data_IF_364541945120
#
_entry.id   IF_364541945120
#
_cell.length_a   1.000
_cell.length_b   1.000
_cell.length_c   1.000
_cell.angle_alpha   90.00
_cell.angle_beta   90.00
_cell.angle_gamma   90.00
#
_symmetry.space_group_name_H-M   'P 1'
#
loop_
_entity.id
_entity.type
_entity.pdbx_description
1 polymer ?
#
# COMPACT_ATOMS: atom_id res chain seq x y z
N UNK A 1 18.99 22.65 18.13
CA UNK A 1 18.38 22.55 17.28
C UNK A 1 18.28 20.87 16.86
N UNK A 2 17.41 19.95 17.21
CA UNK A 2 17.38 18.56 17.25
C UNK A 2 16.53 18.93 15.44
N UNK A 3 16.88 18.31 14.24
CA UNK A 3 16.14 18.00 12.99
C UNK A 3 15.49 16.98 13.63
N UNK A 4 14.36 16.70 12.90
CA UNK A 4 13.69 15.67 12.60
C UNK A 4 14.11 14.31 11.60
N UNK A 5 14.24 13.07 11.94
CA UNK A 5 14.77 12.37 11.46
C UNK A 5 13.76 12.22 9.74
N UNK A 6 14.60 12.27 8.91
CA UNK A 6 13.86 12.03 7.76
C UNK A 6 13.24 10.88 7.68
N UNK A 7 12.05 11.51 7.23
CA UNK A 7 11.37 10.14 6.11
C UNK A 7 12.12 9.60 5.31
N UNK A 8 11.60 8.22 4.42
CA UNK A 8 12.51 7.31 3.91
C UNK A 8 12.58 8.29 2.28
N UNK A 9 13.45 8.99 1.97
CA UNK A 9 13.76 9.12 0.82
C UNK A 9 14.34 8.73 -0.13
N UNK A 10 14.02 7.57 -0.05
CA UNK A 10 14.84 5.91 -1.29
C UNK A 10 14.41 6.23 -2.48
N UNK A 11 13.18 7.14 -2.82
CA UNK A 11 12.74 6.37 -4.10
C UNK A 11 13.56 7.59 -4.85
N UNK A 12 14.51 8.57 -4.24
CA UNK A 12 15.20 9.77 -5.08
C UNK A 12 16.27 9.30 -5.84
N UNK A 13 16.77 8.47 -5.67
CA UNK A 13 18.03 7.55 -5.89
C UNK A 13 18.15 6.76 -7.12
N UNK A 14 16.66 6.64 -7.69
CA UNK A 14 16.48 5.46 -8.87
C UNK A 14 15.90 6.24 -10.59
N UNK A 15 17.22 7.39 -10.88
CA UNK A 15 17.18 7.97 -12.09
C UNK A 15 16.62 6.66 -13.48
N UNK A 16 16.54 5.71 -13.24
CA UNK A 16 16.36 4.94 -14.14
C UNK A 16 14.92 4.33 -14.14
N UNK A 17 14.25 4.53 -12.80
CA UNK A 17 13.40 3.92 -13.20
C UNK A 17 12.14 4.72 -13.00
N UNK A 18 12.76 6.20 -12.79
CA UNK A 18 12.07 7.14 -13.30
C UNK A 18 11.58 8.15 -14.41
N UNK A 19 12.97 7.24 -15.04
CA UNK A 19 12.71 7.88 -16.54
C UNK A 19 11.77 6.64 -17.27
N UNK A 20 11.80 5.10 -16.80
CA UNK A 20 11.11 4.40 -17.42
C UNK A 20 9.86 4.66 -17.42
N UNK A 21 9.45 4.91 -15.86
CA UNK A 21 7.71 5.34 -15.96
C UNK A 21 7.77 6.68 -16.65
N UNK A 22 8.24 7.76 -16.41
CA UNK A 22 7.66 8.70 -17.61
C UNK A 22 8.09 8.31 -19.04
N UNK A 23 8.32 7.92 -19.51
CA UNK A 23 8.61 7.15 -21.13
C UNK A 23 6.61 6.08 -20.59
N UNK A 24 6.76 5.46 -20.23
CA UNK A 24 5.65 4.84 -19.60
C UNK A 24 4.46 5.24 -20.21
N UNK A 25 4.24 6.36 -19.05
CA UNK A 25 3.22 7.20 -18.98
C UNK A 25 3.16 8.02 -20.57
N UNK A 26 4.36 8.63 -21.36
CA UNK A 26 3.91 9.26 -22.50
C UNK A 26 3.52 8.13 -23.13
N UNK A 27 3.40 7.01 -23.31
CA UNK A 27 2.75 6.11 -24.33
C UNK A 27 1.78 5.42 -24.24
N UNK A 28 1.07 6.08 -23.30
CA UNK A 28 -0.62 6.02 -23.09
C UNK A 28 -1.48 6.74 -23.92
N UNK A 29 -1.69 6.16 -24.74
CA UNK A 29 -2.35 7.53 -25.73
C UNK A 29 -3.81 8.14 -24.96
N UNK A 30 -3.80 9.02 -24.81
CA UNK A 30 -5.01 10.00 -23.97
C UNK A 30 -6.28 9.08 -24.38
N UNK A 31 -6.70 8.79 -26.43
CA UNK A 31 -7.91 8.28 -26.89
C UNK A 31 -7.78 7.43 -26.57
N UNK A 32 -6.79 6.65 -26.12
CA UNK A 32 -7.50 5.06 -26.48
C UNK A 32 -7.66 4.89 -24.80
N UNK A 33 -7.51 5.51 -24.01
CA UNK A 33 -8.26 5.86 -22.55
C UNK A 33 -9.56 5.61 -22.83
N UNK A 34 -10.04 6.88 -23.47
CA UNK A 34 -11.54 7.28 -23.48
C UNK A 34 -12.20 5.82 -24.38
N UNK A 35 -11.44 5.54 -25.27
CA UNK A 35 -12.35 4.24 -26.38
C UNK A 35 -12.41 3.16 -25.03
N UNK A 36 -11.46 3.04 -24.11
CA UNK A 36 -11.28 1.90 -23.59
C UNK A 36 -12.83 2.26 -21.88
N UNK A 37 -12.82 2.94 -21.35
CA UNK A 37 -14.22 3.72 -20.69
C UNK A 37 -15.04 3.46 -21.09
N UNK A 38 -14.75 4.09 -22.63
CA UNK A 38 -16.82 3.87 -23.33
C UNK A 38 -16.83 2.17 -23.94
N UNK A 39 -15.87 1.48 -24.08
CA UNK A 39 -16.29 0.14 -24.15
C UNK A 39 -16.66 -0.87 -22.93
N UNK A 40 -16.05 -0.18 -22.07
CA UNK A 40 -17.51 -0.89 -20.91
C UNK A 40 -18.51 -0.54 -20.51
N UNK A 41 -19.22 0.53 -21.45
CA UNK A 41 -20.44 1.17 -21.21
C UNK A 41 -21.30 0.63 -22.59
N UNK A 42 -22.59 0.06 -22.16
CA UNK A 42 -22.89 -0.85 -22.81
C UNK A 42 -23.59 0.21 -23.96
N UNK A 43 -23.39 0.42 -25.43
CA UNK A 43 -23.76 1.00 -26.46
C UNK A 43 -23.42 2.62 -26.52
N UNK A 44 -22.57 3.47 -25.79
CA UNK A 44 -22.38 4.44 -25.24
C UNK A 44 -21.98 5.55 -26.07
N UNK A 45 -22.50 6.89 -25.72
CA UNK A 45 -21.79 8.30 -26.33
C UNK A 45 -20.46 8.40 -25.61
N UNK A 46 -19.48 8.76 -27.11
CA UNK A 46 -18.23 9.63 -26.74
C UNK A 46 -18.07 10.14 -24.86
N UNK A 47 -17.24 9.19 -24.08
CA UNK A 47 -16.79 9.87 -22.94
C UNK A 47 -15.80 11.39 -23.33
N UNK A 48 -15.54 12.37 -22.08
CA UNK A 48 -14.42 12.88 -22.09
C UNK A 48 -14.19 13.32 -20.71
N UNK A 49 -12.41 13.44 -20.80
CA UNK A 49 -11.91 13.72 -19.40
C UNK A 49 -12.47 15.34 -18.58
N UNK A 50 -12.72 14.92 -17.78
CA UNK A 50 -13.20 16.12 -16.95
C UNK A 50 -12.32 16.47 -15.86
N UNK A 51 -10.63 15.57 -15.77
CA UNK A 51 -9.79 16.59 -14.86
C UNK A 51 -8.23 16.53 -15.32
N UNK A 52 -7.36 16.76 -14.77
CA UNK A 52 -6.29 16.23 -15.54
C UNK A 52 -6.12 14.86 -14.80
N UNK A 53 -5.28 13.84 -16.11
CA UNK A 53 -4.63 12.41 -15.36
C UNK A 53 -3.76 13.07 -14.18
N UNK A 54 -4.10 11.99 -13.29
CA UNK A 54 -3.00 12.00 -11.86
C UNK A 54 -2.41 10.97 -11.45
N UNK A 55 -1.09 10.93 -11.27
CA UNK A 55 -0.20 10.05 -11.23
C UNK A 55 0.17 10.25 -9.33
N UNK A 56 -0.13 8.53 -8.82
CA UNK A 56 -0.06 8.36 -7.79
C UNK A 56 1.74 7.09 -7.64
N UNK A 57 1.95 6.60 -6.62
CA UNK A 57 3.59 5.41 -6.91
C UNK A 57 3.24 4.88 -7.76
N UNK A 58 2.37 3.97 -8.34
CA UNK A 58 1.92 2.82 -8.47
C UNK A 58 1.25 2.75 -9.65
N UNK A 59 -0.21 3.97 -9.63
CA UNK A 59 -0.92 3.96 -10.96
C UNK A 59 -0.37 5.94 -11.30
N UNK A 60 -1.24 5.49 -12.83
CA UNK A 60 -1.78 6.90 -13.28
C UNK A 60 -3.38 6.71 -13.54
N UNK A 61 -3.97 7.58 -12.74
CA UNK A 61 -5.50 7.60 -12.91
C UNK A 61 -6.36 8.90 -14.03
N UNK A 62 -7.16 8.41 -14.85
CA UNK A 62 -7.85 9.21 -16.07
C UNK A 62 -9.05 9.60 -15.46
N UNK A 63 -9.60 10.43 -15.46
CA UNK A 63 -10.47 10.88 -14.73
C UNK A 63 -12.04 11.19 -16.58
N UNK A 64 -12.75 10.33 -16.06
CA UNK A 64 -13.89 10.44 -17.89
C UNK A 64 -15.36 10.45 -17.31
N UNK A 65 -15.32 11.07 -17.78
CA UNK A 65 -17.03 11.83 -17.95
C UNK A 65 -17.83 11.10 -18.81
N UNK A 66 -19.06 11.03 -19.13
CA UNK A 66 -20.11 10.26 -20.18
C UNK A 66 -21.20 11.16 -19.82
N UNK A 67 -21.84 11.71 -21.09
CA UNK A 67 -22.98 12.35 -21.57
C UNK A 67 -24.15 12.61 -20.48
N UNK A 68 -24.37 10.79 -20.00
CA UNK A 68 -25.19 10.88 -18.99
C UNK A 68 -25.01 11.49 -17.80
N UNK A 69 -23.56 12.45 -17.18
CA UNK A 69 -23.09 12.54 -16.27
C UNK A 69 -22.00 11.88 -15.53
N UNK A 70 -22.70 10.48 -15.15
CA UNK A 70 -21.70 9.10 -15.08
C UNK A 70 -20.55 9.87 -15.32
N UNK A 71 -19.22 9.76 -14.22
CA UNK A 71 -18.15 9.99 -13.88
C UNK A 71 -17.26 8.36 -13.58
N UNK A 72 -16.53 8.00 -13.94
CA UNK A 72 -15.79 7.10 -13.52
C UNK A 72 -13.82 7.24 -13.60
N UNK A 73 -12.99 6.60 -12.61
CA UNK A 73 -11.66 6.60 -12.44
C UNK A 73 -11.22 5.40 -13.94
N UNK A 74 -10.07 5.55 -14.58
CA UNK A 74 -9.22 5.32 -15.54
C UNK A 74 -7.69 4.80 -14.64
N UNK A 75 -7.92 3.65 -13.94
CA UNK A 75 -6.58 3.38 -12.97
C UNK A 75 -5.51 2.52 -14.28
N UNK A 76 -4.14 3.08 -14.25
CA UNK A 76 -3.56 2.23 -15.22
C UNK A 76 -2.26 1.73 -13.82
N UNK A 77 -1.99 0.85 -13.75
CA UNK A 77 -0.87 0.68 -13.35
C UNK A 77 0.28 1.01 -13.60
N UNK A 78 1.30 1.58 -13.09
CA UNK A 78 2.88 1.81 -13.84
C UNK A 78 3.69 0.29 -13.72
N UNK A 79 3.35 0.06 -14.39
CA UNK A 79 4.69 -1.55 -14.86
C UNK A 79 5.99 -1.07 -14.15
N UNK A 80 7.04 -0.29 -14.88
CA UNK A 80 8.06 0.38 -14.33
C UNK A 80 8.00 0.54 -12.69
N UNK A 81 7.45 0.83 -11.83
CA UNK A 81 7.40 0.92 -10.56
C UNK A 81 7.20 -0.76 -9.81
N UNK A 82 6.83 -1.50 -10.45
CA UNK A 82 6.38 -3.12 -10.08
C UNK A 82 6.98 -3.70 -10.55
N UNK A 83 7.77 -3.88 -8.89
CA UNK A 83 8.89 -4.92 -8.69
C UNK A 83 8.13 -6.56 -9.34
N UNK A 84 7.28 -7.16 -9.00
CA UNK A 84 6.59 -7.97 -9.10
C UNK A 84 5.35 -8.07 -10.09
N UNK A 85 5.43 -6.90 -10.90
CA UNK A 85 4.41 -7.12 -12.19
C UNK A 85 3.23 -6.36 -11.89
N UNK A 86 2.67 -5.69 -12.92
CA UNK A 86 1.47 -5.25 -12.71
C UNK A 86 0.07 -6.36 -12.18
N UNK A 87 -0.11 -7.50 -12.60
CA UNK A 87 -0.87 -8.94 -12.41
C UNK A 87 -1.09 -8.15 -10.84
N UNK A 88 0.34 -9.03 -10.34
CA UNK A 88 0.10 -9.57 -8.40
C UNK A 88 -0.41 -8.53 -7.72
N UNK A 89 -0.01 -6.95 -8.37
CA UNK A 89 -0.78 -5.83 -7.20
C UNK A 89 -2.33 -5.68 -8.03
N UNK A 90 -2.60 -5.74 -9.14
CA UNK A 90 -4.28 -5.59 -9.47
C UNK A 90 -5.34 -7.01 -8.65
N UNK A 91 -4.49 -8.09 -9.32
CA UNK A 91 -5.52 -8.90 -8.37
C UNK A 91 -5.51 -8.77 -7.05
N UNK A 92 -4.35 -8.37 -6.29
CA UNK A 92 -4.58 -7.85 -4.83
C UNK A 92 -5.26 -7.08 -4.22
N UNK A 93 -5.29 -5.83 -4.94
CA UNK A 93 -6.24 -4.52 -5.10
C UNK A 93 -7.64 -5.05 -5.36
N UNK A 94 -7.84 -5.59 -6.46
CA UNK A 94 -9.27 -5.97 -6.54
C UNK A 94 -9.95 -7.33 -5.46
N UNK A 95 -9.05 -8.08 -5.30
CA UNK A 95 -9.42 -8.94 -4.00
C UNK A 95 -9.62 -8.59 -3.08
N UNK A 96 -8.80 -7.25 -1.98
CA UNK A 96 -9.01 -6.66 -1.34
C UNK A 96 -10.43 -5.44 -1.27
N UNK A 97 -10.60 -5.23 -2.84
CA UNK A 97 -11.99 -4.10 -2.21
C UNK A 97 -13.31 -5.01 -2.09
N UNK A 98 -13.08 -6.44 -3.29
CA UNK A 98 -14.12 -7.62 -2.90
C UNK A 98 -14.55 -7.75 -1.27
N UNK A 99 -13.64 -8.17 -0.69
CA UNK A 99 -13.55 -8.23 1.07
C UNK A 99 -14.03 -7.10 1.34
N UNK A 100 -13.91 -5.96 1.40
CA UNK A 100 -14.23 -5.02 2.02
C UNK A 100 -15.52 -4.71 1.67
N UNK A 101 -16.14 -4.46 0.50
CA UNK A 101 -17.43 -4.55 -0.03
C UNK A 101 -18.04 -5.76 0.65
N UNK A 102 -18.29 -6.54 0.57
CA UNK A 102 -18.61 -8.08 0.98
C UNK A 102 -18.66 -8.38 2.12
N UNK A 103 -17.59 -7.91 3.31
CA UNK A 103 -17.79 -8.14 4.64
C UNK A 103 -18.13 -6.82 5.12
N UNK A 104 -17.63 -6.15 5.39
CA UNK A 104 -18.14 -4.32 5.77
C UNK A 104 -19.10 -3.32 5.12
N UNK A 105 -19.56 -2.73 5.84
CA UNK A 105 -20.28 -0.83 5.27
C UNK A 105 -19.29 -0.03 4.61
N UNK A 106 -17.81 0.05 4.57
CA UNK A 106 -16.95 0.32 4.66
C UNK A 106 -17.20 0.91 3.05
N UNK A 107 -17.44 2.70 2.74
CA UNK A 107 -18.11 3.33 1.53
C UNK A 107 -16.66 2.86 0.21
N UNK A 108 -16.52 1.85 -0.29
CA UNK A 108 -15.64 1.41 -1.19
C UNK A 108 -16.22 1.96 -3.01
N UNK A 109 -15.28 2.48 -3.69
CA UNK A 109 -15.41 2.98 -5.20
C UNK A 109 -16.03 1.73 -5.93
N UNK A 110 -17.62 1.68 -6.31
CA UNK A 110 -17.37 0.36 -7.04
C UNK A 110 -16.70 0.41 -8.18
N UNK A 111 -16.78 -1.09 -8.39
CA UNK A 111 -15.93 -1.90 -9.47
C UNK A 111 -16.53 -2.01 -10.38
N UNK A 112 -16.36 -1.04 -11.79
CA UNK A 112 -16.84 -1.31 -12.74
C UNK A 112 -16.46 -2.47 -14.01
N UNK A 113 -14.96 -2.85 -14.05
CA UNK A 113 -14.19 -3.25 -14.63
C UNK A 113 -12.74 -3.87 -14.70
N UNK A 114 -11.89 -4.72 -14.75
CA UNK A 114 -10.46 -4.72 -14.87
C UNK A 114 -10.33 -5.83 -15.44
N UNK A 115 -8.68 -5.70 -15.71
CA UNK A 115 -8.01 -6.26 -16.62
C UNK A 115 -6.92 -6.87 -16.18
N UNK A 116 -6.46 -8.02 -16.49
CA UNK A 116 -5.19 -8.36 -15.65
C UNK A 116 -4.52 -9.10 -16.54
N UNK A 117 -3.22 -8.53 -17.29
CA UNK A 117 -2.07 -8.98 -18.11
C UNK A 117 -1.00 -9.25 -17.54
N UNK A 118 0.29 -10.02 -17.77
CA UNK A 118 1.24 -10.02 -17.79
C UNK A 118 2.12 -9.49 -18.94
N UNK A 119 1.47 -8.84 -19.73
CA UNK A 119 1.62 -7.58 -21.30
C UNK A 119 2.26 -6.22 -20.14
N UNK A 120 3.68 -6.04 -20.28
CA UNK A 120 4.18 -4.82 -19.94
C UNK A 120 3.58 -3.39 -21.16
N UNK A 121 2.58 -4.08 -21.96
CA UNK A 121 2.36 -2.75 -22.93
C UNK A 121 1.01 -1.81 -22.12
N UNK A 122 1.33 -0.41 -22.73
CA UNK A 122 0.64 0.72 -21.51
C UNK A 122 -1.14 -0.07 -21.90
N UNK A 123 -2.00 0.13 -20.91
CA UNK A 123 -3.17 -0.52 -21.19
C UNK A 123 -3.89 -2.15 -21.17
N UNK A 124 -2.78 -2.90 -21.22
CA UNK A 124 -2.85 -4.01 -21.37
C UNK A 124 -3.47 -5.08 -20.02
N UNK A 125 -3.22 -3.71 -18.84
CA UNK A 125 -3.87 -4.04 -17.50
C UNK A 125 -4.39 -2.75 -16.81
N UNK A 126 -5.59 -2.73 -16.15
CA UNK A 126 -6.10 -1.58 -15.96
C UNK A 126 -7.49 -2.05 -15.04
N UNK A 127 -8.10 -0.92 -14.14
CA UNK A 127 -9.26 -1.17 -13.24
C UNK A 127 -9.83 0.21 -13.87
N UNK A 128 -11.51 -0.23 -13.76
CA UNK A 128 -12.06 1.29 -14.45
C UNK A 128 -12.91 1.08 -12.80
N UNK A 129 -13.00 2.27 -12.32
CA UNK A 129 -13.84 2.38 -10.78
C UNK A 129 -14.81 3.66 -10.84
N UNK A 130 -16.05 3.68 -10.44
CA UNK A 130 -16.88 4.49 -10.25
C UNK A 130 -16.02 5.87 -9.61
N UNK A 131 -16.29 7.16 -9.83
CA UNK A 131 -15.64 8.18 -9.55
C UNK A 131 -16.44 8.53 -8.38
N UNK A 132 -15.47 8.21 -6.80
CA UNK A 132 -16.43 9.47 -5.58
C UNK A 132 -16.04 10.58 -5.30
N UNK A 133 -16.97 11.58 -5.52
CA UNK A 133 -16.79 13.25 -4.93
C UNK A 133 -16.44 13.02 -3.43
N UNK A 134 -15.28 13.73 -3.24
CA UNK A 134 -14.75 14.03 -2.17
C UNK A 134 -13.76 14.86 -1.89
N UNK A 135 -13.43 14.99 -0.63
CA UNK A 135 -12.27 16.06 -0.45
C UNK A 135 -11.07 14.52 0.44
N UNK A 136 -9.82 15.13 -0.46
CA UNK A 136 -9.01 13.97 0.43
C UNK A 136 -8.56 14.91 2.26
N UNK A 137 -8.59 14.23 3.25
CA UNK A 137 -8.39 14.43 4.18
C UNK A 137 -6.84 15.37 4.47
N UNK A 138 -6.69 16.64 5.03
CA UNK A 138 -6.07 17.31 5.23
C UNK A 138 -5.99 17.31 7.04
N UNK A 139 -4.83 16.45 7.67
CA UNK A 139 -4.66 16.96 8.82
C UNK A 139 -4.59 18.35 9.85
N UNK A 140 -3.51 19.48 8.52
CA UNK A 140 -3.49 20.99 8.44
C UNK A 140 -5.09 21.30 8.89
N UNK A 141 -5.78 20.80 7.97
CA UNK A 141 -7.15 21.31 8.13
C UNK A 141 -8.07 21.35 9.19
N UNK A 142 -7.99 19.94 9.25
CA UNK A 142 -8.90 18.98 10.11
C UNK A 142 -8.67 19.72 11.80
N UNK A 143 -7.54 20.42 11.92
CA UNK A 143 -7.47 21.41 13.18
C UNK A 143 -8.60 22.69 13.53
N UNK A 144 -8.63 22.96 12.07
CA UNK A 144 -9.42 24.10 12.43
C UNK A 144 -10.74 23.72 11.93
N UNK A 145 -11.26 22.38 11.92
CA UNK A 145 -13.38 22.21 12.19
C UNK A 145 -13.66 22.36 12.98
N UNK A 146 -14.95 22.70 13.10
CA UNK A 146 -15.73 22.81 14.29
C UNK A 146 -15.69 21.68 15.10
N UNK A 147 -15.61 21.61 16.31
CA UNK A 147 -15.44 19.84 17.40
C UNK A 147 -16.52 19.26 17.13
N UNK A 148 -17.59 19.50 16.05
CA UNK A 148 -18.28 18.53 15.93
C UNK A 148 -18.22 17.95 14.55
N UNK A 149 -17.63 18.63 13.90
CA UNK A 149 -17.26 17.89 12.57
C UNK A 149 -15.93 17.04 13.01
N UNK A 150 -15.26 17.58 13.31
CA UNK A 150 -13.73 16.69 14.10
C UNK A 150 -14.33 15.42 14.78
N UNK A 151 -15.30 15.69 15.53
CA UNK A 151 -16.12 13.93 16.24
C UNK A 151 -16.70 13.19 15.33
N UNK A 152 -17.38 13.67 14.46
CA UNK A 152 -18.10 12.97 13.26
C UNK A 152 -16.83 12.60 12.08
N UNK A 153 -15.98 13.18 12.22
CA UNK A 153 -14.70 12.40 11.57
C UNK A 153 -14.05 11.23 11.62
N UNK A 154 -13.49 11.76 13.42
CA UNK A 154 -13.05 10.26 14.09
C UNK A 154 -13.97 9.29 14.88
N UNK A 155 -14.82 9.89 14.64
CA UNK A 155 -16.03 8.57 15.17
C UNK A 155 -15.91 7.68 13.43
N UNK A 156 -16.41 8.22 12.35
CA UNK A 156 -15.98 7.63 11.19
C UNK A 156 -15.21 6.69 10.92
N UNK A 157 -13.91 7.21 11.02
CA UNK A 157 -12.09 6.77 10.98
C UNK A 157 -12.07 5.67 11.78
N UNK A 158 -12.82 6.05 13.11
CA UNK A 158 -12.59 4.66 14.21
C UNK A 158 -13.23 3.10 13.75
N UNK A 159 -15.04 3.58 13.31
CA UNK A 159 -15.58 2.86 12.71
C UNK A 159 -15.05 1.98 11.82
N UNK A 160 -14.71 2.46 10.62
CA UNK A 160 -13.84 2.05 9.18
C UNK A 160 -12.60 1.17 9.86
N UNK A 161 -11.39 1.70 11.21
CA UNK A 161 -11.12 0.33 11.57
C UNK A 161 -11.05 -0.30 12.20
N UNK A 162 -12.33 -0.12 13.19
CA UNK A 162 -13.07 -1.20 14.27
C UNK A 162 -13.51 -2.62 13.09
N UNK A 163 -13.85 -1.92 12.11
CA UNK A 163 -14.60 -3.25 10.78
C UNK A 163 -13.18 -4.03 10.13
N UNK A 164 -12.49 -3.12 9.69
CA UNK A 164 -11.08 -3.70 8.93
C UNK A 164 -10.27 -4.63 10.05
N UNK A 165 -10.58 -4.59 11.65
CA UNK A 165 -9.70 -5.21 12.47
C UNK A 165 -10.68 -6.45 12.47
N UNK A 166 -11.90 -6.45 11.83
CA UNK A 166 -12.44 -7.54 12.49
C UNK A 166 -12.55 -8.99 11.09
N UNK A 167 -11.98 -8.15 10.30
CA UNK A 167 -11.57 -9.12 9.00
C UNK A 167 -10.06 -9.80 9.53
N UNK A 168 -10.30 -11.37 10.02
CA UNK A 168 -9.35 -11.84 9.86
C UNK A 168 -9.49 -12.70 9.08
N UNK A 169 -8.04 -13.17 9.25
CA UNK A 169 -7.28 -14.27 7.96
C UNK A 169 -6.07 -15.26 9.06
N UNK A 170 -6.14 -16.50 8.45
CA UNK A 170 -5.59 -17.81 9.00
C UNK A 170 -3.74 -17.59 8.84
N UNK A 171 -3.69 -16.73 7.64
CA UNK A 171 -2.30 -16.57 7.37
C UNK A 171 -1.60 -15.16 7.31
N UNK A 172 -0.60 -14.35 7.24
CA UNK A 172 -0.01 -13.26 6.40
C UNK A 172 0.62 -13.14 5.46
N UNK A 173 -0.03 -11.92 4.68
CA UNK A 173 0.17 -12.32 2.80
C UNK A 173 -1.00 -11.35 1.87
N UNK A 174 -0.31 -11.53 1.03
CA UNK A 174 -1.76 -10.61 -0.02
C UNK A 174 -2.71 -11.77 -0.22
N UNK A 175 -3.88 -10.84 -0.45
CA UNK A 175 -4.95 -11.45 -0.94
C UNK A 175 -5.14 -11.81 -2.24
N UNK A 176 -6.07 -12.80 -2.84
CA UNK A 176 -5.74 -13.09 -4.14
C UNK A 176 -7.73 -14.00 -4.14
N UNK A 177 -7.64 -13.86 -5.63
CA UNK A 177 -8.98 -15.00 -5.70
C UNK A 177 -8.57 -16.51 -5.75
N UNK A 178 -9.04 -17.36 -5.18
CA UNK A 178 -8.58 -18.88 -5.28
C UNK A 178 -10.01 -19.20 -5.31
N UNK A 179 -10.42 -20.80 -5.52
CA UNK A 179 -10.97 -21.38 -5.88
C UNK A 179 -12.40 -21.42 -4.77
N UNK A 180 -11.87 -21.39 -3.43
CA UNK A 180 -13.05 -21.51 -2.60
C UNK A 180 -13.18 -20.03 -1.96
N UNK A 181 -13.05 -19.00 -3.15
CA UNK A 181 -13.62 -17.40 -2.97
C UNK A 181 -11.39 -16.92 -2.28
N UNK A 182 -11.56 -15.90 -1.44
CA UNK A 182 -10.69 -14.59 -0.79
C UNK A 182 -10.13 -15.53 -0.16
N UNK A 183 -8.73 -15.75 -0.46
CA UNK A 183 -7.64 -16.24 0.28
C UNK A 183 -6.41 -15.10 0.63
N UNK A 184 -5.36 -15.69 1.28
CA UNK A 184 -4.06 -15.16 1.68
C UNK A 184 -2.95 -16.29 1.50
N UNK A 185 -2.49 -16.08 -0.06
CA UNK A 185 -2.02 -16.97 -0.83
C UNK A 185 -0.36 -16.36 -1.47
N UNK A 186 -0.23 -15.08 -1.20
CA UNK A 186 0.99 -14.10 -2.03
C UNK A 186 1.97 -13.66 -0.53
N UNK A 187 3.15 -13.59 -1.52
CA UNK A 187 4.05 -13.50 -0.28
C UNK A 187 3.71 -11.10 0.13
N UNK A 188 4.27 -10.62 0.82
CA UNK A 188 3.89 -9.47 1.40
C UNK A 188 4.65 -8.53 0.01
N UNK A 189 3.61 -7.65 -0.16
CA UNK A 189 4.27 -6.71 -1.20
C UNK A 189 4.26 -5.41 -0.65
N UNK A 190 5.11 -5.24 0.36
CA UNK A 190 4.52 -3.41 0.92
C UNK A 190 5.81 -2.78 0.04
N UNK A 191 4.88 -1.68 0.51
CA UNK A 191 5.97 -0.19 -0.79
C UNK A 191 7.55 -0.51 0.00
N UNK A 192 8.32 -1.03 0.60
CA UNK A 192 9.63 -1.18 1.22
C UNK A 192 10.11 -2.25 0.55
N UNK A 193 9.32 -3.86 0.67
CA UNK A 193 10.19 -4.87 -0.23
C UNK A 193 10.03 -4.17 -1.67
N UNK A 194 8.96 -3.36 -2.34
CA UNK A 194 8.73 -3.50 -3.85
C UNK A 194 9.71 -2.41 -4.21
N UNK A 195 10.48 -1.41 -3.25
CA UNK A 195 11.37 -0.88 -3.39
C UNK A 195 12.82 -1.28 -3.48
N UNK A 196 13.27 -1.98 -2.49
CA UNK A 196 13.85 -2.78 -2.23
C UNK A 196 14.54 -3.89 -3.36
N UNK A 197 13.45 -4.78 -3.95
CA UNK A 197 13.43 -5.34 -5.39
C UNK A 197 13.65 -4.60 -6.46
N UNK A 198 13.25 -3.36 -6.31
CA UNK A 198 14.06 -2.37 -7.92
C UNK A 198 15.37 -2.57 -7.51
N UNK A 199 15.74 -2.21 -6.14
CA UNK A 199 17.12 -1.99 -6.00
C UNK A 199 18.12 -3.06 -6.36
N UNK A 200 17.98 -4.11 -6.55
CA UNK A 200 17.85 -5.77 -7.05
C UNK A 200 19.08 -5.97 -5.18
N UNK A 201 18.30 -5.60 -4.49
CA UNK A 201 18.48 -6.13 -2.98
C UNK A 201 17.72 -7.40 -2.93
N UNK A 202 17.16 -7.86 -3.28
CA UNK A 202 16.58 -9.36 -3.46
C UNK A 202 15.82 -9.55 -2.28
N UNK A 203 14.73 -8.44 -1.81
CA UNK A 203 13.84 -9.11 -0.11
C UNK A 203 13.06 -10.09 -0.55
N UNK A 204 12.46 -10.46 -1.37
CA UNK A 204 11.92 -11.61 -2.15
C UNK A 204 12.49 -13.28 -2.00
N UNK A 205 14.12 -13.02 -2.01
CA UNK A 205 14.82 -14.16 -1.31
C UNK A 205 14.47 -14.51 -0.55
N UNK A 206 14.72 -13.51 0.51
CA UNK A 206 14.37 -13.38 2.47
C UNK A 206 13.24 -14.29 2.21
N UNK A 207 12.18 -13.81 1.80
CA UNK A 207 10.91 -13.96 1.69
C UNK A 207 10.50 -15.43 1.88
N UNK A 208 11.30 -15.90 0.51
CA UNK A 208 11.24 -17.45 -0.03
C UNK A 208 11.57 -18.19 1.39
N UNK A 209 12.57 -18.35 2.78
CA UNK A 209 13.13 -18.62 3.07
C UNK A 209 11.89 -19.02 4.70
N UNK A 210 10.79 -17.92 4.70
CA UNK A 210 9.99 -17.83 5.92
C UNK A 210 8.66 -18.52 5.75
N UNK A 211 8.28 -18.48 4.35
CA UNK A 211 6.92 -18.65 3.84
C UNK A 211 7.15 -20.70 3.82
N UNK A 212 5.93 -21.10 4.08
CA UNK A 212 5.64 -22.41 4.03
C UNK A 212 5.90 -22.95 2.75
N UNK A 213 6.06 -24.24 2.18
CA UNK A 213 6.13 -24.64 0.94
C UNK A 213 4.50 -24.56 -0.01
N UNK A 214 3.79 -24.31 1.08
CA UNK A 214 2.21 -24.08 0.52
C UNK A 214 1.84 -22.15 0.64
N UNK A 215 2.69 -21.32 0.35
CA UNK A 215 2.97 -20.57 0.16
C UNK A 215 2.52 -19.42 1.36
N UNK A 216 2.10 -19.58 2.56
CA UNK A 216 1.54 -19.29 3.82
C UNK A 216 2.58 -18.88 4.62
N UNK A 217 2.33 -18.01 5.57
CA UNK A 217 3.21 -17.40 6.72
C UNK A 217 2.31 -17.58 7.95
N UNK A 218 2.24 -18.45 8.93
CA UNK A 218 1.40 -18.46 9.60
C UNK A 218 1.99 -18.09 11.14
N UNK A 219 3.01 -17.53 11.35
CA UNK A 219 3.50 -17.16 12.81
C UNK A 219 4.11 -15.43 12.59
N UNK A 220 3.33 -14.67 13.05
CA UNK A 220 3.92 -13.03 13.60
C UNK A 220 5.39 -13.22 13.65
N UNK A 221 5.69 -14.11 14.84
CA UNK A 221 7.31 -14.06 15.04
C UNK A 221 7.94 -14.46 14.21
N UNK A 222 7.77 -15.55 12.86
CA UNK A 222 8.37 -15.41 11.64
C UNK A 222 8.96 -14.25 10.72
N UNK A 223 7.14 -13.96 10.71
CA UNK A 223 7.34 -12.39 10.09
C UNK A 223 7.77 -11.06 10.22
N UNK A 224 8.05 -11.22 11.85
CA UNK A 224 8.77 -9.91 12.12
C UNK A 224 9.88 -10.29 12.40
N UNK A 225 10.80 -12.12 12.25
CA UNK A 225 12.04 -12.11 11.90
C UNK A 225 12.69 -11.62 10.78
N UNK A 226 11.54 -12.03 9.56
CA UNK A 226 11.20 -11.79 8.16
C UNK A 226 12.02 -10.29 7.92
N UNK A 227 11.29 -9.46 8.77
CA UNK A 227 11.35 -7.52 8.08
C UNK A 227 12.17 -7.24 9.05
N UNK A 228 12.88 -8.02 10.00
CA UNK A 228 14.27 -7.72 10.43
C UNK A 228 15.73 -8.00 9.54
N UNK A 229 15.66 -9.84 8.94
CA UNK A 229 16.21 -9.89 7.89
C UNK A 229 16.74 -8.95 6.73
N UNK A 230 15.00 -8.68 6.30
CA UNK A 230 14.92 -8.06 5.18
C UNK A 230 15.73 -6.40 5.48
N UNK A 231 15.86 -6.09 6.46
CA UNK A 231 16.20 -4.55 7.08
C UNK A 231 18.15 -5.08 6.92
N UNK A 232 18.46 -5.69 7.65
CA UNK A 232 19.72 -6.21 7.83
C UNK A 232 20.41 -6.42 6.56
N UNK A 233 19.91 -6.89 5.33
CA UNK A 233 20.17 -7.33 4.35
C UNK A 233 19.99 -6.27 3.59
N UNK A 234 19.03 -4.84 3.22
CA UNK A 234 19.37 -3.78 3.12
C UNK A 234 20.52 -2.81 3.78
N UNK A 235 20.82 -2.58 4.75
CA UNK A 235 21.78 -2.42 5.53
C UNK A 235 22.98 -2.72 4.98
N UNK A 236 23.23 -4.09 4.64
CA UNK A 236 24.31 -4.57 4.40
C UNK A 236 24.87 -4.27 3.04
N UNK A 237 23.72 -4.14 2.31
CA UNK A 237 23.57 -4.14 0.60
C UNK A 237 23.94 -2.89 -0.37
N UNK A 238 22.61 -1.87 0.72
CA UNK A 238 22.51 -0.53 -0.06
C UNK A 238 24.09 0.15 -0.08
N UNK A 239 23.92 0.85 -0.89
CA UNK A 239 25.61 1.91 -1.50
C UNK A 239 25.43 3.41 -0.80
N UNK A 240 24.07 3.54 -0.19
CA UNK A 240 23.70 4.56 0.77
C UNK A 240 23.29 4.54 2.22
N UNK A 241 23.63 3.00 2.81
CA UNK A 241 23.37 2.48 4.07
C UNK A 241 23.78 3.80 4.99
N UNK A 242 25.26 4.27 4.50
CA UNK A 242 26.00 5.12 5.62
C UNK A 242 26.38 6.31 4.64
N UNK A 243 25.60 7.38 5.02
CA UNK A 243 26.45 8.90 4.94
C UNK A 243 27.99 9.66 5.07
N UNK A 244 28.03 9.28 6.10
CA UNK A 244 29.67 9.80 7.07
C UNK A 244 30.25 8.31 7.53
N UNK A 245 31.34 8.27 7.79
CA UNK A 245 31.75 7.12 7.80
C UNK A 245 32.04 6.68 9.25
N UNK A 246 31.69 8.10 10.61
CA UNK A 246 31.62 7.52 12.00
C UNK A 246 30.10 7.05 12.54
N UNK A 247 28.88 7.31 11.03
CA UNK A 247 27.70 6.76 11.26
C UNK A 247 27.46 5.45 11.03
N UNK A 248 28.54 4.63 10.64
CA UNK A 248 28.02 3.40 10.16
C UNK A 248 28.20 2.35 11.26
N UNK A 249 29.29 2.51 12.61
CA UNK A 249 28.98 1.82 13.65
C UNK A 249 27.60 2.18 14.47
N UNK A 250 27.28 3.72 14.38
CA UNK A 250 26.13 4.23 15.40
C UNK A 250 24.93 3.53 14.86
N UNK A 251 24.68 3.63 13.51
CA UNK A 251 23.52 2.72 12.36
C UNK A 251 23.67 1.36 12.89
N UNK A 252 24.62 0.68 12.66
CA UNK A 252 24.61 -1.39 12.67
C UNK A 252 24.71 -1.30 14.64
N UNK A 253 24.63 -0.75 15.15
CA UNK A 253 24.68 -0.87 16.77
C UNK A 253 22.83 -0.49 16.94
N UNK A 254 22.45 0.58 16.27
CA UNK A 254 21.01 0.78 16.58
C UNK A 254 20.33 -0.40 16.12
N UNK A 255 20.36 -0.82 14.93
CA UNK A 255 19.95 -2.17 13.91
C UNK A 255 20.10 -3.45 15.06
N UNK A 256 21.30 -3.65 15.38
CA UNK A 256 21.60 -4.61 16.52
C UNK A 256 20.48 -4.52 17.81
N UNK A 257 20.27 -3.24 18.40
CA UNK A 257 19.48 -2.98 19.33
C UNK A 257 17.90 -3.12 18.96
N UNK A 258 17.71 -2.71 18.13
CA UNK A 258 16.15 -2.25 17.83
C UNK A 258 16.19 -4.16 17.36
N UNK A 259 16.94 -5.29 17.14
CA UNK A 259 16.81 -6.36 16.81
C UNK A 259 16.52 -7.24 18.55
N UNK A 260 17.06 -6.69 19.28
CA UNK A 260 17.02 -7.40 20.79
C UNK A 260 15.76 -6.98 20.99
N UNK A 261 15.12 -5.70 21.44
CA UNK A 261 13.84 -4.96 21.87
C UNK A 261 13.43 -5.52 21.15
N UNK A 262 12.86 -5.73 19.65
CA UNK A 262 11.90 -6.55 19.18
C UNK A 262 11.29 -7.66 19.38
N UNK A 263 12.29 -8.55 19.58
CA UNK A 263 12.10 -9.80 20.66
C UNK A 263 11.13 -9.54 21.80
N UNK A 264 11.30 -8.91 22.64
CA UNK A 264 10.86 -8.44 24.03
C UNK A 264 9.51 -7.85 23.60
N UNK A 265 9.00 -7.20 22.48
CA UNK A 265 7.75 -6.98 22.48
C UNK A 265 7.09 -8.31 21.73
N UNK A 266 7.04 -9.09 21.52
CA UNK A 266 6.62 -10.48 20.64
C UNK A 266 5.41 -10.89 21.76
N UNK A 267 4.31 -10.68 21.56
CA UNK A 267 3.22 -11.72 22.29
C UNK A 267 2.56 -13.22 21.99
N UNK A 268 3.92 -14.27 22.68
CA UNK A 268 3.32 -15.40 22.21
C UNK A 268 2.03 -16.05 22.27
N UNK A 269 1.07 -15.25 22.62
CA UNK A 269 -0.43 -15.47 22.05
C UNK A 269 -0.77 -14.86 21.29
N UNK A 270 -0.22 -14.05 20.69
CA UNK A 270 -0.88 -13.41 19.38
C UNK A 270 0.61 -14.28 18.30
N UNK A 271 0.95 -14.76 18.29
CA UNK A 271 2.12 -15.79 17.52
C UNK A 271 1.26 -15.87 16.19
N UNK A 272 0.38 -16.90 16.37
CA UNK A 272 -0.68 -17.64 15.50
C UNK A 272 -1.88 -16.68 15.05
N UNK A 273 -2.44 -17.60 14.14
CA UNK A 273 -3.78 -16.51 13.28
C UNK A 273 -4.89 -16.47 14.74
N UNK A 274 -5.92 -15.70 14.51
CA UNK A 274 -6.15 -14.80 13.51
C UNK A 274 -5.43 -13.98 13.09
N UNK A 275 -5.09 -13.35 11.74
CA UNK A 275 -3.68 -11.72 11.32
C UNK A 275 -5.26 -11.26 10.75
N UNK A 276 -5.20 -10.03 10.61
CA UNK A 276 -6.37 -8.63 11.00
C UNK A 276 -5.83 -8.09 9.48
N UNK A 277 -6.61 -7.23 8.36
CA UNK A 277 -6.65 -6.67 7.88
C UNK A 277 -6.04 -5.39 8.71
N UNK A 278 -5.17 -4.42 7.62
CA UNK A 278 -4.50 -3.56 8.30
C UNK A 278 -4.63 -2.94 7.11
N UNK A 279 -4.62 -1.26 7.44
CA UNK A 279 -3.98 -0.55 5.93
C UNK A 279 -2.64 0.74 6.45
N UNK A 280 -1.42 0.73 5.84
CA UNK A 280 -0.80 1.78 6.57
C UNK A 280 -1.00 3.00 6.85
N UNK A 281 -1.48 3.53 5.83
CA UNK A 281 -1.89 5.06 6.13
C UNK A 281 -2.37 5.24 7.32
N UNK A 282 -3.65 4.18 7.62
CA UNK A 282 -4.58 4.13 9.38
C UNK A 282 -4.30 3.94 9.97
N UNK A 283 -2.62 3.44 9.97
CA UNK A 283 -2.08 2.93 11.59
C UNK A 283 -1.24 4.27 12.16
N UNK A 284 -0.97 5.35 11.23
CA UNK A 284 -0.50 6.58 11.77
C UNK A 284 -1.38 7.64 12.73
N UNK A 285 -2.72 7.63 12.46
CA UNK A 285 -3.60 8.76 13.39
C UNK A 285 -3.83 7.83 14.71
N UNK A 286 -4.04 6.30 14.71
CA UNK A 286 -3.92 6.13 16.16
C UNK A 286 -2.84 6.35 17.39
N UNK A 287 -1.47 6.75 16.56
CA UNK A 287 -0.26 7.17 17.10
C UNK A 287 -0.33 8.50 17.50
N UNK A 288 -0.83 9.27 17.15
CA UNK A 288 -0.86 11.08 17.94
C UNK A 288 -1.94 10.90 18.80
N UNK A 289 -3.00 10.09 19.35
CA UNK A 289 -3.29 10.18 20.29
C UNK A 289 -2.85 9.03 21.37
N UNK A 290 -1.84 8.35 20.89
CA UNK A 290 -0.95 7.48 21.68
C UNK A 290 0.27 8.51 22.22
N UNK A 291 0.92 9.34 21.69
CA UNK A 291 1.79 10.50 21.98
C UNK A 291 0.79 11.16 23.30
N UNK A 292 -0.31 11.58 23.23
CA UNK A 292 -1.25 12.28 24.14
C UNK A 292 -1.05 11.49 25.33
N UNK A 293 -1.62 10.03 25.29
CA UNK A 293 -2.15 9.05 26.30
C UNK A 293 -1.13 8.50 26.75
N UNK A 294 0.65 8.29 26.00
CA UNK A 294 1.78 7.82 26.69
C UNK A 294 2.36 9.45 27.11
N UNK A 295 1.71 10.40 27.74
CA UNK A 295 2.53 11.44 28.61
C UNK A 295 2.12 11.27 30.15
N UNK A 296 1.74 10.39 30.28
CA UNK A 296 0.89 9.72 31.72
C UNK A 296 1.57 8.29 32.53
N UNK A 297 2.52 7.76 31.98
CA UNK A 297 3.43 6.61 32.31
C UNK A 297 4.79 6.32 32.19
N UNK A 298 5.21 7.76 32.53
CA UNK A 298 6.59 7.41 33.12
C UNK A 298 6.60 8.45 34.16
N UNK A 299 6.49 8.60 35.00
CA UNK A 299 7.12 9.07 36.20
C UNK A 299 6.41 8.20 37.42
N UNK A 300 7.64 7.41 38.13
CA UNK A 300 7.02 5.87 39.09
C UNK A 300 9.16 6.34 39.22
N UNK A 301 10.00 6.39 40.03
CA UNK A 301 11.25 6.23 40.43
C UNK A 301 12.43 5.46 39.58
#
# INVERSE_FOLDING_TARGET
MMSAPHGPQQLKDQPRVHLERDQFIASIPEHQVLTLASSYRNAAPPCNFFDKPKRGSYNICYFVQFCDGVKWVVRVPLAPCLAFGARRKLESEVAAMQVITSRTTIPTPRLIAYVVSDSREPLSSFVILEFVSGQKLDLSKLKKLPEEQQTNLYSSLADIYIQLRRLEFPSIGCLESGPDGIQVNKTTISQNINIQELEGLQPSSIQAQYFEPDGRLTSANKYVAMLLDVSDNAFARSRGSVYEEDQGGDALYHLYLFRQYTQQWADPLLDHCPFVMVHGDLTCMISERRRQASAALFDAT
#
